data_IF_252075588996
#
_entry.id   IF_252075588996
#
_cell.length_a   1.000
_cell.length_b   1.000
_cell.length_c   1.000
_cell.angle_alpha   90.00
_cell.angle_beta   90.00
_cell.angle_gamma   90.00
#
_symmetry.space_group_name_H-M   'P 1'
#
loop_
_entity.id
_entity.type
_entity.pdbx_description
1 polymer ?
#
# COMPACT_ATOMS: atom_id res chain seq x y z
N UNK A 1 -28.49 -2.73 6.86
CA UNK A 1 -27.73 -4.00 6.08
C UNK A 1 -26.87 -4.60 6.63
N UNK A 2 -26.50 -5.93 6.73
CA UNK A 2 -25.49 -6.71 7.17
C UNK A 2 -23.96 -6.01 6.79
N UNK A 3 -23.73 -6.25 7.49
CA UNK A 3 -21.45 -5.99 6.84
C UNK A 3 -21.63 -7.15 6.12
N UNK A 4 -21.17 -7.31 4.64
CA UNK A 4 -20.25 -8.52 4.02
C UNK A 4 -19.17 -8.96 5.10
N UNK A 5 -18.94 -10.25 5.07
CA UNK A 5 -17.54 -10.95 5.56
C UNK A 5 -16.37 -10.54 4.79
N UNK A 6 -15.81 -9.88 5.05
CA UNK A 6 -13.93 -10.15 4.79
C UNK A 6 -13.12 -10.46 5.11
N UNK A 7 -12.29 -11.33 3.84
CA UNK A 7 -11.08 -11.56 4.36
C UNK A 7 -9.72 -10.96 4.28
N UNK A 8 -8.96 -10.26 5.15
CA UNK A 8 -7.75 -10.07 5.42
C UNK A 8 -7.01 -10.72 5.39
N UNK A 9 -5.72 -10.71 3.68
CA UNK A 9 -4.63 -11.26 4.32
C UNK A 9 -3.20 -10.14 4.06
N UNK A 10 -2.26 -10.68 5.30
CA UNK A 10 -0.81 -10.08 5.70
C UNK A 10 -0.14 -10.15 5.41
N UNK A 11 0.96 -9.73 4.19
CA UNK A 11 1.63 -10.26 3.66
C UNK A 11 3.15 -9.92 4.75
N UNK A 12 3.93 -10.75 4.88
CA UNK A 12 4.93 -10.62 5.51
C UNK A 12 6.53 -11.22 5.17
N UNK A 13 7.33 -10.34 4.21
CA UNK A 13 8.61 -10.60 4.28
C UNK A 13 9.78 -9.49 4.25
N UNK A 14 10.64 -9.91 4.12
CA UNK A 14 11.95 -8.87 3.13
C UNK A 14 11.78 -8.67 1.91
N UNK A 15 11.96 -7.41 1.89
CA UNK A 15 11.72 -6.72 0.43
C UNK A 15 13.23 -6.78 0.19
N UNK A 16 13.70 -7.34 -1.21
CA UNK A 16 14.87 -7.06 -1.43
C UNK A 16 15.28 -5.59 -2.01
N UNK A 17 16.35 -5.01 -1.76
CA UNK A 17 16.75 -3.90 -1.83
C UNK A 17 16.19 -3.20 -3.51
N UNK A 18 15.95 -2.51 -3.84
CA UNK A 18 16.12 -1.77 -5.21
C UNK A 18 15.81 -2.63 -5.90
N UNK A 19 15.21 -3.93 -5.92
CA UNK A 19 14.71 -5.03 -6.87
C UNK A 19 13.34 -5.74 -7.17
N UNK A 20 12.36 -4.21 -7.70
CA UNK A 20 11.26 -4.74 -8.52
C UNK A 20 11.01 -5.91 -8.55
N UNK A 21 11.47 -6.15 -9.71
CA UNK A 21 11.41 -7.46 -10.64
C UNK A 21 11.21 -8.73 -9.12
N UNK A 22 12.26 -9.25 -8.36
CA UNK A 22 12.27 -9.92 -7.41
C UNK A 22 11.45 -9.34 -6.56
N UNK A 23 11.17 -8.53 -5.77
CA UNK A 23 9.69 -8.24 -4.86
C UNK A 23 8.41 -8.51 -5.65
N UNK A 24 7.83 -7.80 -6.62
CA UNK A 24 6.81 -8.57 -7.61
C UNK A 24 6.67 -9.81 -7.99
N UNK A 25 7.27 -10.41 -8.30
CA UNK A 25 7.40 -11.77 -7.77
C UNK A 25 7.29 -12.38 -6.65
N UNK A 26 7.67 -11.76 -5.42
CA UNK A 26 7.08 -12.55 -4.42
C UNK A 26 5.44 -12.19 -3.80
N UNK A 27 5.27 -10.76 -4.71
CA UNK A 27 3.88 -10.76 -4.39
C UNK A 27 2.93 -11.47 -5.30
N UNK A 28 3.48 -11.51 -6.42
CA UNK A 28 2.79 -12.93 -7.26
C UNK A 28 2.41 -14.23 -6.11
N UNK A 29 3.44 -14.72 -5.80
CA UNK A 29 3.48 -15.13 -4.94
C UNK A 29 2.59 -15.40 -3.97
N UNK A 30 2.56 -14.51 -2.84
CA UNK A 30 1.67 -13.94 -1.83
C UNK A 30 0.19 -14.21 -2.48
N UNK A 31 0.16 -13.28 -3.48
CA UNK A 31 -1.45 -13.18 -4.07
C UNK A 31 -1.89 -14.43 -4.24
N UNK A 32 -1.22 -15.45 -4.60
CA UNK A 32 -1.52 -17.08 -5.83
C UNK A 32 -2.22 -17.36 -3.91
N UNK A 33 -1.53 -17.31 -3.12
CA UNK A 33 -2.00 -18.01 -1.44
C UNK A 33 -2.68 -17.51 -1.08
N UNK A 34 -3.20 -16.16 -0.94
CA UNK A 34 -4.07 -15.58 -0.42
C UNK A 34 -5.41 -15.64 -1.20
N UNK A 35 -5.60 -15.68 -2.43
CA UNK A 35 -6.21 -16.33 -3.15
C UNK A 35 -7.24 -17.77 -2.87
N UNK A 36 -6.00 -18.35 -3.21
CA UNK A 36 -6.00 -19.92 -2.57
C UNK A 36 -6.66 -20.21 -0.80
N UNK A 37 -6.52 -19.68 -0.23
CA UNK A 37 -7.34 -19.03 1.15
C UNK A 37 -8.27 -18.48 1.72
N UNK A 38 -9.13 -18.08 0.37
CA UNK A 38 -9.72 -16.81 -0.39
C UNK A 38 -10.15 -15.74 0.07
N UNK A 39 -9.13 -14.86 0.41
CA UNK A 39 -8.86 -13.77 0.56
C UNK A 39 -9.59 -12.57 -0.15
N UNK A 40 -10.26 -11.50 0.20
CA UNK A 40 -10.74 -10.52 -0.43
C UNK A 40 -10.01 -9.26 -0.51
N UNK A 41 -8.98 -9.36 0.08
CA UNK A 41 -7.51 -8.52 0.65
C UNK A 41 -6.76 -8.88 0.77
N UNK A 42 -5.52 -8.82 -0.22
CA UNK A 42 -4.38 -8.86 0.09
C UNK A 42 -3.07 -7.43 0.50
N UNK A 43 -2.84 -7.12 1.53
CA UNK A 43 -2.30 -5.82 1.55
C UNK A 43 -0.56 -6.66 2.22
N UNK A 44 0.36 -5.56 1.74
CA UNK A 44 2.23 -5.84 1.79
C UNK A 44 2.39 -4.59 2.43
N UNK A 45 3.41 -4.57 2.60
CA UNK A 45 4.73 -3.72 3.87
C UNK A 45 4.66 -2.59 3.06
N UNK A 46 4.80 -1.23 3.64
CA UNK A 46 5.80 -0.18 3.21
C UNK A 46 6.60 -0.57 2.53
N UNK A 47 6.96 0.37 1.20
CA UNK A 47 7.72 0.53 0.00
C UNK A 47 8.20 -1.54 -0.34
N UNK A 48 7.07 -2.56 0.06
CA UNK A 48 7.49 -3.70 -0.63
C UNK A 48 7.96 -3.97 -1.93
N UNK A 49 7.69 -2.98 -2.92
CA UNK A 49 7.97 -3.28 -4.51
C UNK A 49 9.41 -3.18 -4.15
N UNK A 50 10.04 -2.29 -3.66
CA UNK A 50 11.14 -1.65 -3.48
C UNK A 50 12.60 -1.94 -2.62
N UNK A 51 11.61 -2.22 -1.61
CA UNK A 51 12.51 -1.90 -0.32
C UNK A 51 12.58 -0.53 0.34
N UNK A 52 13.01 -0.89 1.96
CA UNK A 52 13.06 0.89 1.96
C UNK A 52 14.25 1.30 1.97
N UNK A 53 14.36 1.79 0.78
CA UNK A 53 15.20 2.73 0.43
C UNK A 53 15.67 4.23 -0.03
N UNK A 54 15.88 5.26 1.29
CA UNK A 54 15.16 6.21 0.86
C UNK A 54 15.82 6.88 -0.14
N UNK A 55 17.19 6.97 -0.38
CA UNK A 55 18.17 7.03 -1.66
C UNK A 55 17.55 6.98 -2.36
N UNK A 56 17.14 5.82 -3.09
CA UNK A 56 16.71 5.29 -4.23
C UNK A 56 14.76 5.50 -4.60
N UNK A 57 14.71 5.94 -3.77
CA UNK A 57 13.24 6.52 -4.19
C UNK A 57 12.69 7.00 -5.90
N UNK A 58 13.78 8.11 -5.87
CA UNK A 58 12.98 9.17 -7.13
C UNK A 58 13.50 7.80 -8.38
N UNK A 59 14.59 7.06 -8.44
CA UNK A 59 14.98 5.83 -9.18
C UNK A 59 14.05 5.40 -9.33
N UNK A 60 13.33 4.76 -8.49
CA UNK A 60 12.28 4.03 -8.35
C UNK A 60 10.87 3.89 -8.46
N UNK A 61 10.58 5.38 -8.39
CA UNK A 61 9.41 5.92 -8.38
C UNK A 61 8.12 5.48 -9.66
N UNK A 62 7.10 4.90 -8.83
CA UNK A 62 6.35 4.08 -9.47
C UNK A 62 5.42 5.11 -10.76
N UNK A 63 5.71 5.27 -12.11
CA UNK A 63 4.45 6.07 -12.77
C UNK A 63 3.68 5.23 -12.74
N UNK A 64 2.36 6.16 -12.92
CA UNK A 64 0.93 5.72 -13.18
C UNK A 64 0.61 4.66 -14.42
N UNK A 65 1.57 5.27 -15.29
CA UNK A 65 1.50 4.24 -16.73
C UNK A 65 2.18 3.45 -16.97
N UNK A 66 3.15 3.04 -15.99
CA UNK A 66 4.00 1.67 -15.75
C UNK A 66 3.93 0.45 -15.98
N UNK A 67 4.40 -0.34 -16.82
CA UNK A 67 4.00 -1.73 -16.78
C UNK A 67 3.87 -2.42 -15.31
N UNK A 68 4.64 -1.94 -14.29
CA UNK A 68 4.24 -2.86 -13.06
C UNK A 68 3.14 -2.13 -12.63
N UNK A 69 2.25 -1.41 -12.98
CA UNK A 69 0.78 -0.78 -12.85
C UNK A 69 -0.04 -1.85 -12.97
N UNK A 70 0.30 -2.32 -14.67
CA UNK A 70 -0.19 -3.19 -15.19
C UNK A 70 -0.26 -4.68 -14.49
N UNK A 71 0.88 -4.91 -14.74
CA UNK A 71 1.29 -6.29 -13.74
C UNK A 71 0.60 -6.43 -12.54
N UNK A 72 0.26 -5.56 -11.46
CA UNK A 72 -0.46 -5.82 -10.26
C UNK A 72 -1.97 -5.65 -10.36
N UNK A 73 -2.47 -4.91 -11.07
CA UNK A 73 -3.69 -5.08 -11.75
C UNK A 73 -4.37 -6.26 -12.42
N UNK A 74 -3.35 -6.56 -13.15
CA UNK A 74 -3.71 -8.42 -13.65
C UNK A 74 -3.92 -9.08 -12.42
N UNK A 75 -2.93 -8.92 -11.38
CA UNK A 75 -3.01 -9.84 -10.16
C UNK A 75 -4.13 -10.12 -9.28
N UNK A 76 -4.75 -8.50 -9.60
CA UNK A 76 -5.58 -8.24 -8.64
C UNK A 76 -6.90 -9.05 -9.00
N UNK A 77 -7.03 -8.89 -10.65
CA UNK A 77 -8.55 -9.53 -11.62
C UNK A 77 -8.36 -10.69 -11.27
N UNK A 78 -7.19 -11.51 -11.80
CA UNK A 78 -6.92 -12.88 -12.22
C UNK A 78 -7.21 -13.69 -10.05
N UNK A 79 -7.13 -12.72 -9.69
CA UNK A 79 -7.23 -13.48 -8.38
C UNK A 79 -8.42 -13.40 -7.28
N UNK A 80 -9.27 -12.12 -8.05
CA UNK A 80 -10.48 -11.76 -7.60
C UNK A 80 -10.54 -11.16 -6.35
N UNK A 81 -9.44 -9.95 -6.04
CA UNK A 81 -9.10 -9.76 -4.91
C UNK A 81 -8.84 -8.47 -4.57
N UNK A 82 -8.56 -7.79 -3.71
CA UNK A 82 -7.78 -6.10 -4.08
C UNK A 82 -6.59 -6.27 -3.80
N UNK A 83 -5.21 -5.86 -4.05
CA UNK A 83 -3.91 -6.13 -3.59
C UNK A 83 -3.62 -4.32 -3.70
N UNK A 84 -3.08 -4.66 -2.18
CA UNK A 84 -2.26 -3.38 -1.71
C UNK A 84 -0.91 -3.62 -1.81
N UNK A 85 0.06 -2.56 -2.75
CA UNK A 85 1.54 -3.30 -2.86
C UNK A 85 2.36 -1.69 -2.41
N UNK A 86 2.84 -1.77 -1.39
CA UNK A 86 3.85 -0.48 -1.11
C UNK A 86 4.98 -0.25 -1.51
N UNK A 87 4.64 1.28 -2.21
CA UNK A 87 5.83 1.25 -3.20
C UNK A 87 6.29 3.38 -3.28
N UNK A 88 7.03 3.33 -4.01
CA UNK A 88 7.44 5.07 -4.19
C UNK A 88 6.40 5.57 -5.09
N UNK A 89 6.04 6.64 -5.31
CA UNK A 89 5.14 7.16 -6.32
C UNK A 89 5.86 8.33 -6.92
N UNK A 90 5.88 8.33 -8.49
CA UNK A 90 6.03 9.27 -9.10
C UNK A 90 4.90 10.92 -8.80
N UNK A 91 5.95 11.79 -8.71
CA UNK A 91 5.22 13.29 -8.78
C UNK A 91 5.30 14.11 -9.58
N UNK A 92 5.01 14.76 -9.97
CA UNK A 92 4.73 15.95 -11.15
C UNK A 92 5.38 17.15 -10.25
N UNK A 93 6.28 17.11 -8.80
CA UNK A 93 7.32 17.62 -8.33
C UNK A 93 8.30 17.41 -7.97
N UNK A 94 9.13 18.64 -7.33
CA UNK A 94 10.67 18.02 -7.05
C UNK A 94 10.86 16.56 -6.39
N UNK A 95 9.77 15.83 -5.73
CA UNK A 95 10.30 14.30 -4.92
C UNK A 95 8.88 13.89 -4.98
N UNK A 96 9.64 11.96 -5.17
CA UNK A 96 8.38 11.71 -4.90
C UNK A 96 7.23 11.30 -3.78
N UNK A 97 6.40 10.12 -3.93
CA UNK A 97 5.76 10.15 -2.33
C UNK A 97 6.38 8.56 -2.30
N UNK A 98 6.05 8.31 -0.81
CA UNK A 98 6.12 7.38 -0.24
C UNK A 98 4.57 6.96 -0.33
N UNK A 99 4.18 5.62 -0.90
CA UNK A 99 2.57 5.36 -0.59
C UNK A 99 2.72 4.03 -0.88
N UNK A 100 0.97 3.74 -1.77
CA UNK A 100 0.43 2.66 -2.20
C UNK A 100 -0.03 2.47 -3.71
N UNK A 101 -0.03 1.86 -4.06
CA UNK A 101 -0.96 1.52 -5.17
C UNK A 101 -1.45 0.24 -4.88
N UNK A 102 -3.14 0.35 -5.25
CA UNK A 102 -4.27 -0.04 -4.13
C UNK A 102 -4.82 -0.92 -6.06
N UNK A 103 -4.69 -1.90 -6.29
CA UNK A 103 -5.27 -2.93 -7.36
C UNK A 103 -6.54 -3.44 -6.72
N UNK A 104 -7.67 -3.30 -7.78
CA UNK A 104 -8.91 -3.37 -7.29
C UNK A 104 -9.16 -5.02 -8.59
N UNK A 105 -10.30 -5.82 -7.93
CA UNK A 105 -10.30 -6.69 -8.78
C UNK A 105 -11.55 -6.69 -10.03
N UNK A 106 -11.97 -5.10 -10.28
CA UNK A 106 -12.09 -4.52 -11.46
C UNK A 106 -11.50 -3.76 -12.46
N UNK A 107 -10.19 -4.02 -12.12
CA UNK A 107 -9.31 -3.36 -12.77
C UNK A 107 -8.81 -2.65 -12.47
N UNK A 108 -9.70 -1.63 -11.67
CA UNK A 108 -8.81 -0.26 -11.25
C UNK A 108 -8.05 0.03 -10.81
N UNK A 109 -7.19 1.42 -10.64
CA UNK A 109 -5.99 1.28 -9.72
C UNK A 109 -6.08 2.67 -9.10
N UNK A 110 -6.13 2.74 -7.79
CA UNK A 110 -6.08 3.71 -7.08
C UNK A 110 -4.96 4.26 -6.51
N UNK A 111 -4.31 5.27 -5.77
CA UNK A 111 -2.73 5.61 -5.42
C UNK A 111 -3.00 6.12 -4.40
N UNK A 112 -2.22 5.93 -3.07
CA UNK A 112 -2.29 6.61 -1.64
C UNK A 112 -1.15 7.04 -1.48
N UNK A 113 -0.62 8.81 -1.11
CA UNK A 113 0.43 8.48 -0.88
C UNK A 113 0.47 8.91 0.70
N UNK A 114 1.63 8.10 1.25
CA UNK A 114 1.29 8.71 2.98
C UNK A 114 1.80 9.92 3.24
N UNK A 115 0.49 10.69 4.28
CA UNK A 115 0.87 11.95 4.41
C UNK A 115 1.41 12.24 5.74
N UNK A 116 1.96 11.31 6.50
CA UNK A 116 3.24 12.19 8.19
C UNK A 116 4.38 11.04 7.75
N UNK A 117 4.95 11.76 7.44
CA UNK A 117 6.28 11.50 7.42
C UNK A 117 6.74 10.82 8.25
N UNK A 118 7.57 9.92 8.22
CA UNK A 118 8.69 9.62 9.34
C UNK A 118 9.94 10.53 9.79
N UNK A 119 10.62 10.44 10.55
CA UNK A 119 12.30 11.55 10.67
C UNK A 119 12.76 10.86 9.49
N UNK A 120 13.51 12.19 9.17
CA UNK A 120 14.50 11.75 7.61
C UNK A 120 13.88 11.65 5.93
N UNK A 121 12.36 11.21 6.55
CA UNK A 121 11.64 10.89 5.04
C UNK A 121 11.64 11.84 4.29
N UNK A 122 11.55 13.36 4.54
CA UNK A 122 11.23 14.57 4.25
C UNK A 122 12.59 15.07 3.08
N UNK A 123 13.63 14.34 3.34
CA UNK A 123 14.93 14.50 2.84
C UNK A 123 14.46 13.97 1.58
N UNK A 124 14.18 12.93 1.25
CA UNK A 124 13.87 12.40 -0.13
C UNK A 124 12.19 12.43 -0.90
N UNK A 125 11.34 12.52 0.29
CA UNK A 125 9.89 12.77 -0.53
C UNK A 125 8.95 13.46 -0.31
N UNK A 126 7.94 13.66 -0.31
CA UNK A 126 7.01 14.42 0.09
C UNK A 126 5.66 14.22 0.53
N UNK A 127 5.15 14.28 1.52
CA UNK A 127 4.30 14.51 1.93
C UNK A 127 2.80 14.76 0.72
N UNK A 128 2.01 13.26 1.36
CA UNK A 128 0.36 13.56 0.68
C UNK A 128 -0.12 14.51 1.56
N UNK A 129 -1.45 14.77 1.12
CA UNK A 129 -2.65 15.63 1.97
C UNK A 129 -3.97 14.91 1.78
N UNK A 130 -4.52 13.80 1.68
CA UNK A 130 -5.33 13.36 1.67
C UNK A 130 -5.72 11.70 2.05
N UNK A 131 -6.50 11.58 2.52
CA UNK A 131 -7.05 10.50 3.41
C UNK A 131 -7.84 9.71 2.01
N UNK A 132 -7.34 8.03 2.49
CA UNK A 132 -7.83 6.92 1.21
C UNK A 132 -8.80 5.97 1.97
N UNK A 133 -9.89 5.92 1.55
CA UNK A 133 -10.87 5.09 1.69
C UNK A 133 -11.79 4.38 1.04
N UNK A 134 -11.85 2.79 0.77
CA UNK A 134 -12.10 1.95 -0.10
C UNK A 134 -13.27 1.35 0.57
N UNK A 135 -14.10 0.20 -0.46
CA UNK A 135 -14.90 -0.54 0.31
C UNK A 135 -14.73 -1.72 -0.17
N UNK A 136 -14.83 -2.72 0.40
CA UNK A 136 -14.65 -3.98 -0.18
C UNK A 136 -15.93 -5.33 0.93
N UNK A 137 -16.37 -5.71 0.06
CA UNK A 137 -17.77 -6.47 0.68
C UNK A 137 -18.56 -5.29 1.44
N UNK A 138 -19.09 -3.96 0.95
CA UNK A 138 -20.06 -2.93 1.69
C UNK A 138 -18.82 -2.58 3.04
N UNK A 139 -17.78 -3.13 3.35
CA UNK A 139 -16.71 -2.91 4.78
C UNK A 139 -16.09 -1.24 4.19
N UNK A 140 -16.30 -0.21 4.72
CA UNK A 140 -15.37 0.67 4.38
C UNK A 140 -14.53 0.35 5.21
N UNK A 141 -12.90 0.88 4.58
CA UNK A 141 -11.72 0.41 5.04
C UNK A 141 -10.85 2.03 4.73
N UNK A 142 -10.47 2.12 5.85
CA UNK A 142 -9.31 3.15 5.82
C UNK A 142 -7.96 3.02 6.01
N UNK A 143 -7.21 3.51 4.51
CA UNK A 143 -5.89 3.24 4.54
C UNK A 143 -5.14 3.57 5.09
N UNK A 144 -3.58 3.40 5.70
CA UNK A 144 -2.51 4.23 6.16
C UNK A 144 -1.38 3.52 5.90
N UNK A 145 0.15 4.51 5.96
CA UNK A 145 1.24 4.14 5.75
C UNK A 145 2.03 4.21 7.12
N UNK A 146 2.68 3.34 7.41
CA UNK A 146 3.57 3.42 8.76
C UNK A 146 3.56 4.51 9.12
N UNK A 147 4.38 5.82 9.43
CA UNK A 147 4.06 6.52 10.17
C UNK A 147 2.63 7.60 10.28
N UNK A 148 1.65 7.78 9.30
CA UNK A 148 0.16 7.57 9.61
C UNK A 148 -0.45 7.43 10.71
N UNK A 149 -0.46 5.98 11.03
CA UNK A 149 -1.12 5.75 12.21
C UNK A 149 -0.79 5.87 13.38
N UNK A 150 0.43 6.72 13.66
CA UNK A 150 1.01 7.06 14.93
C UNK A 150 0.15 8.65 15.08
N UNK A 151 -0.05 8.97 14.02
CA UNK A 151 -0.55 10.71 14.11
C UNK A 151 -2.20 10.36 14.54
N UNK A 152 -2.76 11.12 15.73
CA UNK A 152 -3.84 11.08 15.31
C UNK A 152 -4.79 11.50 14.88
N UNK A 153 -4.58 12.68 14.27
CA UNK A 153 -5.64 13.00 13.26
C UNK A 153 -6.05 12.31 11.92
N UNK A 154 -5.02 11.36 11.66
CA UNK A 154 -5.58 9.88 10.72
C UNK A 154 -5.81 9.84 11.09
N UNK A 155 -5.99 8.84 12.32
CA UNK A 155 -7.09 7.74 13.19
C UNK A 155 -8.88 8.39 13.18
N UNK A 156 -8.67 10.19 13.77
CA UNK A 156 -9.62 10.77 14.10
C UNK A 156 -10.46 10.72 12.45
N UNK A 157 -9.89 11.38 11.36
CA UNK A 157 -10.57 11.64 10.32
C UNK A 157 -11.07 9.27 9.73
N UNK A 158 -10.11 8.49 9.97
CA UNK A 158 -11.24 7.79 9.68
C UNK A 158 -12.48 7.31 10.35
N UNK A 159 -12.47 7.11 11.95
CA UNK A 159 -13.53 7.56 12.97
C UNK A 159 -14.64 8.32 12.57
N UNK A 160 -14.66 9.65 11.93
CA UNK A 160 -15.38 10.68 11.57
C UNK A 160 -16.45 9.99 10.39
N UNK A 161 -15.53 9.87 8.97
CA UNK A 161 -15.39 8.53 7.97
C UNK A 161 -16.28 7.49 8.24
N UNK A 162 -16.51 6.73 9.54
CA UNK A 162 -17.02 5.41 9.92
C UNK A 162 -16.59 4.62 9.14
N UNK A 163 -15.38 4.64 8.82
CA UNK A 163 -14.28 3.36 8.78
C UNK A 163 -14.60 2.21 9.42
N UNK A 164 -15.07 1.02 8.88
CA UNK A 164 -15.15 -0.21 9.61
C UNK A 164 -13.61 -0.96 9.85
N UNK A 165 -12.67 -0.39 9.64
CA UNK A 165 -11.19 -1.24 9.49
C UNK A 165 -10.37 0.04 9.28
N UNK A 166 -9.30 0.30 10.02
CA UNK A 166 -7.95 0.78 9.88
C UNK A 166 -7.01 -0.10 9.68
N UNK A 167 -6.17 -0.20 8.29
CA UNK A 167 -5.93 -0.92 7.72
C UNK A 167 -4.46 -0.35 7.32
N UNK A 168 -3.31 -0.95 7.80
CA UNK A 168 -1.91 0.37 8.02
C UNK A 168 -1.03 -1.00 7.05
N UNK A 169 -0.67 0.00 5.99
CA UNK A 169 0.64 -1.14 5.51
C UNK A 169 1.97 -0.27 6.38
N UNK A 170 2.37 -1.26 6.80
CA UNK A 170 3.99 -0.54 7.41
C UNK A 170 5.08 -1.71 7.57
N UNK A 171 6.01 -1.19 7.46
CA UNK A 171 7.43 -1.70 7.69
C UNK A 171 7.56 -1.02 9.43
N UNK A 172 8.06 -2.43 10.19
CA UNK A 172 9.01 -1.75 11.25
C UNK A 172 10.17 -2.88 11.57
N UNK A 173 11.34 -1.54 12.12
CA UNK A 173 11.90 -2.46 12.32
C UNK A 173 12.43 -2.84 13.54
N UNK A 174 13.56 -3.90 13.79
CA UNK A 174 14.10 -4.13 15.20
C UNK A 174 13.70 -2.83 16.27
N UNK A 175 14.62 -1.82 15.89
CA UNK A 175 14.75 -0.55 16.78
C UNK A 175 13.72 0.06 16.39
N UNK A 176 12.25 -0.03 16.17
CA UNK A 176 10.81 0.64 16.06
C UNK A 176 10.41 1.21 14.51
N UNK A 177 10.37 2.48 15.21
CA UNK A 177 9.95 3.29 13.54
C UNK A 177 11.74 4.32 13.71
N UNK A 178 12.66 3.56 12.95
CA UNK A 178 14.13 3.83 12.71
C UNK A 178 14.52 4.62 11.58
#
# INVERSE_FOLDING_TARGET
MESGKVRFALAQYKAVRGNIKENLNRHKKFCFEAARLGADIITFPELSLTGYELPLLEDLAIEKSSTHVHELSQLAVSNSMTVIAGCPLKSEQSKPYIGAMICHPSGDVDFYSKQYLHQGESEYCLAGSKNYFFNVNQVKIALAVCADFTEPRHQSDALTERAAVYLISALISRDGFS
#
